data_IF_706035791046
#
_entry.id   IF_706035791046
#
_cell.length_a   1.000
_cell.length_b   1.000
_cell.length_c   1.000
_cell.angle_alpha   90.00
_cell.angle_beta   90.00
_cell.angle_gamma   90.00
#
_symmetry.space_group_name_H-M   'P 1'
#
loop_
_entity.id
_entity.type
_entity.pdbx_description
1 polymer ?
#
# COMPACT_ATOMS: atom_id res chain seq x y z
N UNK A 1 -19.14 -16.78 16.44
CA UNK A 1 -18.54 -15.38 16.91
C UNK A 1 -17.54 -15.96 18.14
N UNK A 2 -16.49 -16.25 17.76
CA UNK A 2 -15.62 -15.09 18.90
C UNK A 2 -14.65 -14.71 18.03
N UNK A 3 -14.54 -13.51 18.54
CA UNK A 3 -13.74 -12.59 17.65
C UNK A 3 -12.43 -12.25 18.55
N UNK A 4 -11.58 -12.63 17.51
CA UNK A 4 -10.01 -12.10 18.39
C UNK A 4 -9.90 -10.72 17.97
N UNK A 5 -8.95 -10.12 19.05
CA UNK A 5 -8.64 -8.55 18.87
C UNK A 5 -7.50 -8.95 18.29
N UNK A 6 -6.38 -7.95 17.55
CA UNK A 6 -5.00 -7.69 17.53
C UNK A 6 -4.57 -7.52 18.89
N UNK A 7 -3.74 -8.53 19.81
CA UNK A 7 -3.49 -8.34 20.86
C UNK A 7 -2.48 -9.81 21.30
N UNK A 8 -1.98 -9.59 22.28
CA UNK A 8 -0.74 -10.70 22.48
C UNK A 8 -1.21 -11.97 22.69
N UNK A 9 -1.77 -12.49 21.89
CA UNK A 9 -2.55 -14.01 22.32
C UNK A 9 -1.75 -14.97 21.52
N UNK A 10 -2.00 -16.27 21.58
CA UNK A 10 -1.24 -17.49 20.97
C UNK A 10 -1.32 -17.34 19.54
N UNK A 11 -0.40 -17.44 18.99
CA UNK A 11 -0.11 -17.54 17.68
C UNK A 11 -0.63 -18.56 16.69
N UNK A 12 -1.81 -19.13 17.30
CA UNK A 12 -2.22 -20.28 16.81
C UNK A 12 -3.85 -20.33 17.09
N UNK A 13 -4.80 -20.03 16.25
CA UNK A 13 -6.09 -20.64 16.13
C UNK A 13 -6.94 -21.85 15.84
N UNK A 14 -7.61 -22.27 15.69
CA UNK A 14 -8.69 -23.24 15.57
C UNK A 14 -10.15 -22.67 15.35
N UNK A 15 -10.66 -22.79 14.97
CA UNK A 15 -12.37 -22.40 14.42
C UNK A 15 -12.72 -24.13 14.52
N UNK A 16 -14.00 -24.61 15.05
CA UNK A 16 -15.31 -25.71 14.81
C UNK A 16 -16.46 -25.31 14.59
N UNK A 17 -16.62 -24.05 13.66
CA UNK A 17 -18.10 -23.92 12.81
C UNK A 17 -18.00 -23.06 11.78
N UNK A 18 -19.26 -22.76 10.79
CA UNK A 18 -18.87 -22.40 9.60
C UNK A 18 -19.31 -20.64 9.96
N UNK A 19 -18.67 -20.02 10.77
CA UNK A 19 -19.24 -18.68 11.28
C UNK A 19 -17.92 -17.98 11.75
N UNK A 20 -16.95 -18.92 11.95
CA UNK A 20 -15.39 -18.13 12.82
C UNK A 20 -15.13 -17.03 11.64
N UNK A 21 -14.81 -16.16 12.62
CA UNK A 21 -13.92 -15.33 11.99
C UNK A 21 -12.86 -14.42 12.53
N UNK A 22 -11.79 -13.76 11.81
CA UNK A 22 -10.71 -13.32 12.35
C UNK A 22 -10.68 -12.13 12.26
N UNK A 23 -10.59 -10.98 13.04
CA UNK A 23 -10.90 -9.83 12.85
C UNK A 23 -9.83 -8.47 13.05
N UNK A 24 -9.24 -7.61 12.15
CA UNK A 24 -7.84 -7.00 12.68
C UNK A 24 -8.70 -5.34 12.64
N UNK A 25 -9.75 -4.85 13.11
CA UNK A 25 -10.18 -3.89 12.99
C UNK A 25 -9.64 -2.49 14.24
N UNK A 26 -8.74 -3.54 15.31
CA UNK A 26 -7.87 -2.79 16.17
C UNK A 26 -6.94 -2.37 15.31
N UNK A 27 -6.08 -3.10 14.56
CA UNK A 27 -5.04 -3.27 13.79
C UNK A 27 -4.37 -1.85 13.37
N UNK A 28 -3.31 -1.15 14.05
CA UNK A 28 -2.55 0.11 13.16
C UNK A 28 -2.20 -0.16 12.12
N UNK A 29 -1.86 -1.02 11.25
CA UNK A 29 -1.73 -1.39 9.98
C UNK A 29 -2.53 -2.21 9.28
N UNK A 30 -2.26 -2.33 7.87
CA UNK A 30 -2.69 -3.23 7.04
C UNK A 30 -2.07 -4.31 7.60
N UNK A 31 -3.23 -5.68 7.43
CA UNK A 31 -2.91 -6.89 7.28
C UNK A 31 -2.82 -7.70 5.68
N UNK A 32 -2.25 -8.72 5.73
CA UNK A 32 -2.27 -9.98 4.93
C UNK A 32 -2.93 -10.88 5.65
N UNK A 33 -3.93 -11.35 5.36
CA UNK A 33 -4.45 -12.90 5.75
C UNK A 33 -4.85 -13.60 4.56
N UNK A 34 -5.11 -15.21 4.89
CA UNK A 34 -4.75 -16.00 3.97
C UNK A 34 -5.53 -17.41 4.75
N UNK A 35 -6.81 -17.58 4.63
CA UNK A 35 -7.86 -18.44 5.35
C UNK A 35 -6.79 -19.94 4.24
N UNK A 36 -6.59 -19.85 3.24
CA UNK A 36 -5.86 -21.06 2.73
C UNK A 36 -4.55 -21.71 3.36
N UNK A 37 -3.84 -20.40 3.43
CA UNK A 37 -2.38 -20.76 4.11
C UNK A 37 -2.72 -21.53 5.85
N UNK A 38 -3.77 -20.42 6.09
CA UNK A 38 -3.57 -20.51 7.39
C UNK A 38 -2.82 -19.63 8.50
N UNK A 39 -2.54 -18.34 7.46
CA UNK A 39 -1.87 -17.02 8.07
C UNK A 39 -2.21 -16.20 7.97
N UNK A 40 -1.86 -14.84 8.68
CA UNK A 40 -1.65 -13.19 8.88
C UNK A 40 -0.97 -13.07 9.23
N UNK A 41 -0.57 -11.45 8.85
CA UNK A 41 0.73 -10.91 9.04
C UNK A 41 0.17 -9.45 8.82
N UNK A 42 0.93 -8.24 9.53
CA UNK A 42 0.31 -7.18 9.54
C UNK A 42 1.82 -6.75 8.65
N UNK A 43 1.21 -5.95 7.61
CA UNK A 43 2.10 -4.82 6.64
C UNK A 43 2.93 -3.90 7.41
N UNK A 44 4.19 -4.11 7.30
CA UNK A 44 4.89 -3.11 7.24
C UNK A 44 5.71 -1.71 6.51
N UNK A 45 4.76 -0.54 6.69
CA UNK A 45 4.75 0.56 6.01
C UNK A 45 5.87 1.46 6.16
N UNK A 46 6.53 1.84 5.06
CA UNK A 46 8.02 2.12 5.14
C UNK A 46 7.99 3.97 4.16
N UNK A 47 8.63 4.74 4.75
CA UNK A 47 8.75 5.89 4.15
C UNK A 47 10.33 6.35 4.09
N UNK A 48 10.49 6.04 2.51
CA UNK A 48 12.14 6.16 2.35
C UNK A 48 11.71 7.79 2.30
N UNK A 49 12.86 8.59 3.19
CA UNK A 49 13.06 9.73 3.19
C UNK A 49 14.58 10.08 2.84
N UNK A 50 14.67 11.23 2.48
CA UNK A 50 15.79 12.11 2.35
C UNK A 50 15.88 12.59 0.61
N UNK A 51 17.21 12.68 0.26
CA UNK A 51 17.60 13.61 -0.74
C UNK A 51 17.96 12.63 -2.12
N UNK A 52 18.59 13.14 -3.19
CA UNK A 52 18.55 12.28 -4.36
C UNK A 52 19.61 11.06 -4.48
N UNK A 53 19.46 10.50 -2.92
CA UNK A 53 19.83 9.05 -2.69
C UNK A 53 19.17 8.20 -2.72
N UNK A 54 17.76 8.95 -1.89
CA UNK A 54 16.74 8.61 -1.67
C UNK A 54 15.84 8.36 -2.84
N UNK A 55 15.65 9.25 -3.85
CA UNK A 55 15.25 9.68 -4.97
C UNK A 55 15.61 8.57 -6.36
N UNK A 56 16.89 8.12 -5.78
CA UNK A 56 17.74 6.69 -6.70
C UNK A 56 17.78 7.55 -8.22
N UNK A 57 19.22 8.42 -7.76
CA UNK A 57 20.18 9.16 -8.83
C UNK A 57 20.82 8.19 -9.40
N UNK A 58 21.26 7.89 -10.62
CA UNK A 58 22.57 7.01 -11.14
C UNK A 58 22.62 7.86 -12.43
N UNK A 59 23.56 7.99 -12.38
CA UNK A 59 24.37 9.24 -13.47
C UNK A 59 24.44 9.04 -15.03
N UNK A 60 24.12 7.44 -15.26
CA UNK A 60 23.75 6.81 -16.56
C UNK A 60 23.38 6.56 -17.26
N UNK A 61 21.46 6.90 -16.52
CA UNK A 61 20.44 7.03 -17.14
C UNK A 61 19.63 8.23 -17.13
N UNK A 62 18.81 8.48 -17.38
CA UNK A 62 17.43 9.36 -17.41
C UNK A 62 16.70 9.70 -15.92
N UNK A 63 17.44 9.56 -15.29
CA UNK A 63 17.22 9.44 -13.76
C UNK A 63 16.31 9.71 -12.75
N UNK A 64 15.23 9.24 -13.77
CA UNK A 64 13.77 8.54 -13.03
C UNK A 64 13.66 7.45 -12.78
N UNK A 65 14.02 6.43 -13.19
CA UNK A 65 13.71 5.14 -13.06
C UNK A 65 14.93 3.98 -12.63
N UNK A 66 15.83 4.43 -11.39
CA UNK A 66 16.54 3.48 -11.36
C UNK A 66 16.07 3.05 -9.88
N UNK A 67 14.84 3.57 -9.21
CA UNK A 67 14.51 3.28 -7.86
C UNK A 67 15.40 3.12 -6.51
N UNK A 68 17.17 3.55 -6.97
CA UNK A 68 17.54 3.53 -5.73
C UNK A 68 18.19 2.16 -4.85
N UNK A 69 17.90 2.65 -3.68
CA UNK A 69 18.27 1.09 -2.84
C UNK A 69 16.44 0.91 -2.69
N UNK A 70 15.47 1.23 -3.03
CA UNK A 70 14.10 0.76 -3.17
C UNK A 70 14.27 -0.30 -3.61
N UNK A 71 14.11 -0.35 -5.11
CA UNK A 71 14.69 -1.90 -6.17
C UNK A 71 14.97 -2.59 -5.27
N UNK A 72 16.35 -2.64 -4.96
CA UNK A 72 16.77 -3.89 -4.56
C UNK A 72 15.89 -4.16 -3.11
N UNK A 73 15.67 -3.29 -2.33
CA UNK A 73 14.93 -3.64 -0.92
C UNK A 73 13.69 -4.51 -1.35
N UNK A 74 12.73 -4.40 -2.91
CA UNK A 74 12.05 -4.82 -2.57
C UNK A 74 12.05 -6.33 -3.52
N UNK A 75 12.91 -6.18 -4.20
CA UNK A 75 13.28 -7.79 -4.58
C UNK A 75 14.05 -8.95 -3.60
N UNK A 76 14.61 -8.22 -2.65
CA UNK A 76 15.00 -8.99 -1.61
C UNK A 76 14.05 -9.77 -0.73
N UNK A 77 13.85 -8.48 -0.15
CA UNK A 77 11.99 -8.67 0.88
C UNK A 77 11.58 -9.58 0.04
N UNK A 78 11.15 -9.42 -1.26
CA UNK A 78 10.11 -10.45 -2.06
C UNK A 78 10.53 -11.69 -2.15
N UNK A 79 12.02 -11.83 -2.65
CA UNK A 79 12.62 -13.36 -1.84
C UNK A 79 12.43 -14.07 -0.61
N UNK A 80 12.10 -12.78 0.29
CA UNK A 80 11.98 -13.36 1.69
C UNK A 80 10.27 -13.53 1.73
N UNK A 81 9.39 -13.40 0.70
CA UNK A 81 8.52 -13.27 1.07
C UNK A 81 7.91 -12.47 2.19
N UNK A 82 8.27 -11.05 2.35
CA UNK A 82 8.09 -10.13 3.31
C UNK A 82 7.59 -9.18 1.96
N UNK A 83 6.37 -8.79 2.49
CA UNK A 83 5.43 -7.70 2.07
C UNK A 83 5.66 -6.07 2.78
N UNK A 84 5.59 -5.11 2.10
CA UNK A 84 5.91 -3.95 2.64
C UNK A 84 5.08 -3.46 2.07
N UNK A 85 4.86 -2.07 2.26
CA UNK A 85 4.30 -0.58 1.62
C UNK A 85 5.23 0.86 2.03
N UNK A 86 5.43 0.97 0.67
CA UNK A 86 6.54 2.65 0.62
C UNK A 86 5.31 3.39 0.60
N UNK A 87 5.38 4.55 1.49
CA UNK A 87 4.77 4.94 1.48
C UNK A 87 5.22 6.89 1.49
N UNK A 88 4.83 7.56 0.74
CA UNK A 88 5.44 9.36 0.33
C UNK A 88 4.40 9.77 -0.91
N UNK A 89 4.78 11.10 -1.15
CA UNK A 89 4.04 11.63 -2.04
C UNK A 89 5.10 11.89 -3.02
N UNK A 90 5.39 11.22 -3.16
CA UNK A 90 6.62 11.27 -5.10
C UNK A 90 6.41 9.67 -5.35
N UNK A 91 6.73 9.43 -6.13
CA UNK A 91 6.36 8.28 -7.25
C UNK A 91 7.57 8.04 -7.68
N UNK A 92 8.56 7.20 -8.31
CA UNK A 92 9.52 6.94 -9.36
C UNK A 92 10.37 5.94 -9.05
N UNK A 93 10.50 5.38 -10.72
CA UNK A 93 11.19 3.81 -10.12
C UNK A 93 10.94 2.94 -11.81
N UNK A 94 11.89 2.09 -11.71
CA UNK A 94 11.60 1.33 -13.64
C UNK A 94 9.94 0.43 -13.54
N UNK A 95 9.86 0.43 -14.74
CA UNK A 95 8.90 -0.49 -14.53
C UNK A 95 8.23 -1.80 -13.99
N UNK A 96 9.44 -1.95 -14.01
CA UNK A 96 9.66 -3.44 -12.81
C UNK A 96 9.23 -3.41 -11.79
N UNK A 97 9.46 -2.05 -11.13
CA UNK A 97 9.25 -2.12 -9.47
C UNK A 97 7.79 -1.86 -9.42
N UNK A 98 7.01 -2.71 -8.71
CA UNK A 98 5.35 -2.72 -8.03
C UNK A 98 5.56 -1.24 -7.59
N UNK A 99 5.79 -1.14 -6.26
CA UNK A 99 5.86 -0.36 -5.41
C UNK A 99 6.92 1.25 -5.76
N UNK A 100 6.63 2.32 -6.34
CA UNK A 100 7.42 3.31 -6.48
C UNK A 100 7.88 4.61 -5.47
N UNK A 101 7.00 4.50 -4.40
CA UNK A 101 6.36 6.00 -3.52
C UNK A 101 7.74 5.50 -2.71
N UNK A 102 7.60 6.61 -2.41
CA UNK A 102 8.81 7.67 -0.98
C UNK A 102 8.68 9.37 -0.89
N UNK A 103 9.25 9.49 -0.41
CA UNK A 103 9.53 10.93 0.20
C UNK A 103 11.36 11.38 -0.10
N UNK A 104 11.71 10.95 -1.16
CA UNK A 104 13.55 11.28 -1.53
C UNK A 104 13.23 12.91 -2.49
N UNK A 105 14.23 13.76 -2.16
CA UNK A 105 13.93 14.74 -2.92
C UNK A 105 15.39 15.02 -3.58
N UNK A 106 15.67 15.46 -4.68
CA UNK A 106 16.74 15.72 -5.61
C UNK A 106 17.33 16.90 -5.03
N UNK A 107 18.99 17.20 -4.47
CA UNK A 107 19.13 18.70 -4.15
C UNK A 107 18.82 19.37 -3.22
N UNK A 108 17.83 19.01 -2.32
CA UNK A 108 17.37 18.92 -1.07
C UNK A 108 18.36 18.59 0.03
N UNK A 109 18.56 19.96 0.92
CA UNK A 109 18.86 19.91 2.33
C UNK A 109 18.51 19.35 3.60
N UNK A 110 18.90 18.91 4.76
CA UNK A 110 18.49 18.87 5.73
C UNK A 110 17.11 19.82 6.56
N UNK A 111 17.83 21.44 6.21
CA UNK A 111 16.78 22.33 6.38
C UNK A 111 15.80 22.48 5.42
N UNK A 112 15.85 21.76 4.24
CA UNK A 112 14.32 21.87 3.42
C UNK A 112 13.73 20.71 3.51
N UNK A 113 14.02 19.36 4.02
CA UNK A 113 13.50 18.40 4.73
C UNK A 113 12.75 18.82 6.21
N UNK A 114 13.09 19.51 6.84
CA UNK A 114 12.57 20.08 7.83
C UNK A 114 11.44 20.73 7.87
N UNK A 115 11.33 21.05 6.11
CA UNK A 115 9.79 21.54 5.95
C UNK A 115 9.06 20.96 5.05
N UNK A 116 9.03 19.62 5.32
CA UNK A 116 8.45 18.00 4.99
C UNK A 116 7.05 18.37 5.53
N UNK A 117 5.95 18.47 4.73
CA UNK A 117 4.54 18.76 5.58
C UNK A 117 3.96 17.58 6.59
N UNK A 118 4.09 18.30 7.77
CA UNK A 118 3.60 17.33 9.07
C UNK A 118 2.68 16.77 8.42
N UNK A 119 1.75 17.03 7.65
CA UNK A 119 0.63 16.36 7.25
C UNK A 119 0.75 14.79 5.88
N UNK A 120 2.43 14.99 5.62
CA UNK A 120 3.02 13.85 4.81
C UNK A 120 2.84 12.88 5.89
N UNK A 121 3.79 12.90 6.96
CA UNK A 121 4.68 12.07 7.81
C UNK A 121 2.94 11.29 8.70
N UNK A 122 1.94 12.64 9.19
CA UNK A 122 0.92 11.92 9.28
C UNK A 122 -0.32 11.32 8.79
N UNK A 123 -0.50 11.38 7.49
CA UNK A 123 -1.19 10.81 6.40
C UNK A 123 -0.82 9.43 6.34
N UNK A 124 0.92 9.15 6.01
CA UNK A 124 1.24 7.82 6.08
C UNK A 124 1.33 7.30 6.75
N UNK A 125 1.39 7.42 8.32
CA UNK A 125 1.07 6.66 9.05
C UNK A 125 2.63 5.58 8.88
N UNK A 126 3.35 6.03 8.62
CA UNK A 126 5.00 4.61 8.67
C UNK A 126 4.95 3.85 9.70
N UNK A 127 5.33 3.15 9.50
CA UNK A 127 5.98 2.62 10.98
C UNK A 127 7.50 2.58 11.21
N UNK A 128 8.15 2.89 10.15
CA UNK A 128 9.42 2.97 9.85
C UNK A 128 9.68 3.84 8.48
N UNK A 129 10.98 5.25 9.15
CA UNK A 129 11.70 5.84 8.14
C UNK A 129 12.78 5.34 8.13
N UNK A 130 13.14 5.79 6.76
CA UNK A 130 14.61 5.27 6.23
C UNK A 130 15.22 6.29 5.98
N UNK A 131 15.71 7.24 6.78
CA UNK A 131 16.50 8.42 6.43
C UNK A 131 17.95 8.38 5.85
N UNK A 132 18.20 8.93 5.01
CA UNK A 132 19.52 9.23 4.47
C UNK A 132 19.54 10.32 3.51
N UNK A 133 20.13 11.34 4.24
CA UNK A 133 20.03 12.86 3.74
C UNK A 133 21.50 13.73 4.52
N UNK A 134 21.77 14.83 4.18
CA UNK A 134 23.26 15.48 4.34
C UNK A 134 24.04 15.40 3.07
N UNK A 135 24.30 15.12 2.38
CA UNK A 135 25.09 15.24 1.09
C UNK A 135 25.35 16.19 0.62
N UNK A 136 23.99 17.06 0.37
CA UNK A 136 23.98 18.43 0.04
C UNK A 136 23.99 19.34 0.42
N UNK A 137 23.85 19.37 2.19
CA UNK A 137 24.68 20.30 2.91
C UNK A 137 26.18 20.28 3.23
N UNK A 138 26.75 18.99 3.20
CA UNK A 138 28.01 18.53 3.15
C UNK A 138 28.71 20.13 2.14
N UNK A 139 28.51 20.40 1.07
CA UNK A 139 29.04 21.31 0.12
C UNK A 139 29.02 22.82 0.94
N UNK A 140 28.32 23.35 1.80
CA UNK A 140 28.35 24.37 2.06
C UNK A 140 28.85 24.39 4.04
N UNK A 141 27.96 23.55 4.84
CA UNK A 141 27.70 23.63 6.03
C UNK A 141 28.73 23.41 6.96
N UNK A 142 28.65 23.44 7.75
CA UNK A 142 29.29 22.65 8.97
C UNK A 142 29.09 21.64 9.56
N UNK A 143 29.88 20.70 10.27
CA UNK A 143 29.27 19.80 10.87
C UNK A 143 28.40 19.59 12.02
N UNK A 144 28.54 20.75 13.11
CA UNK A 144 27.79 21.03 13.81
C UNK A 144 26.41 21.48 13.36
N UNK A 145 26.31 22.28 12.35
CA UNK A 145 25.13 23.02 11.51
C UNK A 145 24.46 21.58 10.96
N UNK A 146 24.97 20.91 10.18
CA UNK A 146 24.34 19.63 9.77
C UNK A 146 23.35 18.56 11.07
N UNK A 147 24.82 18.74 12.06
CA UNK A 147 23.69 17.85 13.39
C UNK A 147 22.56 18.65 13.77
N UNK A 148 22.55 19.98 14.24
CA UNK A 148 21.68 20.73 14.37
C UNK A 148 20.05 20.67 13.30
N UNK A 149 20.49 20.72 12.35
CA UNK A 149 19.30 20.26 11.29
C UNK A 149 18.73 19.19 11.47
N UNK A 150 19.45 17.89 11.12
CA UNK A 150 19.21 16.29 11.60
C UNK A 150 18.19 16.65 12.63
N UNK A 151 18.89 16.84 13.99
CA UNK A 151 18.12 16.87 14.70
C UNK A 151 16.70 17.45 15.26
N UNK A 152 16.53 18.40 14.16
CA UNK A 152 15.48 19.28 14.45
C UNK A 152 14.60 18.47 13.50
N UNK A 153 14.81 17.69 12.48
CA UNK A 153 13.92 16.65 11.59
C UNK A 153 13.51 15.67 12.62
N UNK A 154 14.15 14.65 13.20
CA UNK A 154 14.18 13.57 14.01
C UNK A 154 13.37 14.14 14.99
N UNK A 155 13.68 15.49 15.97
CA UNK A 155 12.29 16.06 16.75
C UNK A 155 11.00 16.34 16.04
N UNK A 156 11.07 16.95 15.05
CA UNK A 156 9.79 17.32 14.02
C UNK A 156 8.96 16.04 13.67
N UNK A 157 9.68 14.86 13.29
CA UNK A 157 9.25 13.25 12.67
C UNK A 157 8.48 12.89 14.16
N UNK A 158 9.04 12.63 15.48
CA UNK A 158 8.97 12.29 16.36
C UNK A 158 7.72 12.83 17.46
N UNK A 159 7.50 14.42 16.90
CA UNK A 159 6.25 15.10 17.36
C UNK A 159 5.10 14.40 16.82
N UNK A 160 5.45 14.59 15.12
CA UNK A 160 4.02 14.11 14.37
C UNK A 160 3.61 13.46 14.30
N UNK A 161 4.37 12.14 14.99
CA UNK A 161 4.14 10.39 15.00
C UNK A 161 4.97 9.95 15.95
N UNK A 162 4.48 9.99 17.45
CA UNK A 162 5.34 9.37 18.36
C UNK A 162 5.27 7.88 18.07
N UNK A 163 4.76 6.84 17.36
CA UNK A 163 4.76 5.93 17.37
C UNK A 163 6.76 5.27 16.15
N UNK A 164 6.58 5.86 15.29
CA UNK A 164 6.93 6.11 13.98
C UNK A 164 8.61 5.82 14.75
N UNK A 165 9.38 4.57 14.18
CA UNK A 165 10.66 4.46 14.66
C UNK A 165 11.33 4.68 13.05
N UNK A 166 12.37 5.89 13.65
CA UNK A 166 13.15 6.45 12.45
C UNK A 166 14.22 5.78 12.24
N UNK A 167 15.23 5.43 11.39
CA UNK A 167 16.12 4.85 10.66
C UNK A 167 17.23 5.51 9.95
N UNK A 168 18.31 5.90 10.78
CA UNK A 168 19.12 6.97 10.13
C UNK A 168 20.28 6.35 10.09
N UNK A 169 20.88 6.73 8.05
CA UNK A 169 21.71 6.32 7.46
C UNK A 169 22.81 7.19 7.81
N UNK A 170 23.91 6.42 7.73
CA UNK A 170 25.10 7.22 7.79
C UNK A 170 25.39 7.61 6.24
N UNK A 171 26.12 8.83 5.90
CA UNK A 171 26.28 8.84 4.42
C UNK A 171 27.11 8.49 3.49
N UNK A 172 27.06 7.72 2.36
CA UNK A 172 28.06 7.17 1.50
C UNK A 172 29.53 8.59 1.42
N UNK A 173 30.44 7.39 1.08
CA UNK A 173 31.65 8.49 1.17
C UNK A 173 31.75 9.08 -0.20
N UNK A 174 32.66 10.45 -0.21
CA UNK A 174 32.37 11.17 -1.29
C UNK A 174 33.55 10.90 -2.24
N UNK A 175 33.74 10.68 -3.41
CA UNK A 175 34.62 10.26 -4.32
C UNK A 175 35.37 11.51 -4.61
N UNK A 176 36.58 11.85 -4.06
CA UNK A 176 37.46 12.90 -4.33
C UNK A 176 37.98 12.83 -5.97
N UNK A 177 37.91 14.30 -6.48
CA UNK A 177 38.33 14.17 -7.61
C UNK A 177 36.93 15.36 -8.18
N UNK A 178 35.90 15.34 -8.59
CA UNK A 178 35.31 16.01 -9.16
C UNK A 178 34.91 17.16 -7.83
N UNK A 179 34.68 16.58 -6.38
CA UNK A 179 34.59 16.63 -4.92
C UNK A 179 35.98 16.96 -4.52
N UNK A 180 35.64 18.07 -3.51
CA UNK A 180 36.68 18.34 -2.63
C UNK A 180 37.22 18.00 -1.89
N UNK A 181 38.35 17.25 -1.30
CA UNK A 181 38.87 16.86 -0.44
C UNK A 181 37.70 17.32 1.46
N UNK A 182 37.73 18.27 1.23
CA UNK A 182 37.23 18.90 2.68
C UNK A 182 35.90 18.73 2.48
N UNK A 183 35.03 18.29 1.40
CA UNK A 183 33.82 17.77 1.58
C UNK A 183 34.18 16.57 2.14
N UNK A 184 34.66 15.55 1.32
CA UNK A 184 34.53 14.40 1.88
C UNK A 184 35.16 14.05 3.41
N UNK A 185 36.07 14.51 3.95
CA UNK A 185 36.39 14.88 5.28
C UNK A 185 35.32 15.67 6.00
N UNK A 186 34.09 16.76 5.74
CA UNK A 186 33.10 16.95 6.40
C UNK A 186 32.13 15.50 6.48
N UNK A 187 32.06 14.64 5.37
CA UNK A 187 30.96 14.00 5.37
C UNK A 187 31.25 13.21 6.40
N UNK A 188 32.23 12.09 6.27
CA UNK A 188 33.37 11.38 7.18
C UNK A 188 32.90 12.27 8.72
N UNK A 189 33.30 13.07 8.92
CA UNK A 189 32.99 13.97 10.47
C UNK A 189 32.11 14.07 10.74
N UNK A 190 30.53 14.32 10.08
CA UNK A 190 29.33 13.93 10.42
C UNK A 190 29.08 12.52 10.60
N UNK A 191 29.45 11.63 9.70
CA UNK A 191 29.07 10.20 10.00
C UNK A 191 29.69 10.45 11.37
N UNK A 192 30.57 10.13 11.91
CA UNK A 192 31.26 9.94 13.42
C UNK A 192 30.72 10.36 14.18
N UNK A 193 30.22 12.01 13.67
CA UNK A 193 29.72 12.60 15.10
C UNK A 193 27.94 11.97 14.96
N UNK A 194 27.08 11.65 13.86
CA UNK A 194 25.96 10.83 13.93
C UNK A 194 25.51 10.08 15.05
N UNK A 195 26.03 9.16 15.42
CA UNK A 195 26.09 7.71 16.56
C UNK A 195 25.66 8.86 17.89
N UNK A 196 26.14 9.82 18.34
CA UNK A 196 26.25 10.59 19.79
C UNK A 196 25.14 11.34 19.70
N UNK A 197 24.47 11.75 18.41
CA UNK A 197 23.09 12.41 18.53
C UNK A 197 21.93 11.75 18.49
N UNK A 198 21.98 10.42 17.42
CA UNK A 198 21.33 9.13 17.60
C UNK A 198 20.79 8.74 18.94
N UNK A 199 21.74 8.43 19.89
CA UNK A 199 22.11 7.87 21.30
C UNK A 199 21.84 8.83 22.35
N UNK A 200 21.90 10.16 21.93
CA UNK A 200 21.21 11.35 23.03
C UNK A 200 19.91 11.11 23.10
N UNK A 201 19.55 11.40 21.58
CA UNK A 201 17.52 11.46 21.26
C UNK A 201 17.03 9.91 22.09
N UNK A 202 17.70 9.02 21.12
CA UNK A 202 16.80 7.73 21.85
C UNK A 202 17.06 8.04 23.63
N UNK A 203 18.16 7.67 23.85
CA UNK A 203 18.04 8.04 26.12
C UNK A 203 16.75 9.26 26.38
N UNK A 204 16.36 10.36 25.44
CA UNK A 204 15.58 11.19 25.62
C UNK A 204 13.65 10.36 25.44
N UNK A 205 13.92 9.34 24.84
CA UNK A 205 13.24 8.60 24.82
C UNK A 205 12.01 8.32 23.01
N UNK A 206 12.62 8.84 22.24
CA UNK A 206 12.73 9.51 20.61
C UNK A 206 13.25 7.60 20.46
N UNK A 207 12.29 7.34 19.20
CA UNK A 207 12.14 5.91 18.61
C UNK A 207 13.54 5.79 17.16
N UNK A 208 14.69 6.47 17.92
CA UNK A 208 15.23 6.51 16.39
C UNK A 208 16.64 5.91 16.50
N UNK A 209 17.08 4.79 15.56
CA UNK A 209 18.19 3.77 15.41
C UNK A 209 19.20 4.02 14.23
N UNK A 210 20.57 4.16 14.39
CA UNK A 210 21.44 4.60 13.60
C UNK A 210 21.87 3.31 12.83
N UNK A 211 22.11 3.73 11.59
CA UNK A 211 22.34 2.17 10.66
C UNK A 211 23.92 2.84 10.05
N UNK A 212 24.83 2.39 10.58
CA UNK A 212 26.22 2.38 10.26
C UNK A 212 26.29 1.83 8.70
N UNK A 213 26.62 2.73 8.09
CA UNK A 213 27.14 2.72 6.22
C UNK A 213 28.25 2.82 5.94
N UNK A 214 29.34 3.14 6.97
CA UNK A 214 30.75 3.41 6.61
C UNK A 214 31.42 2.04 6.50
N UNK A 215 30.97 1.21 5.96
CA UNK A 215 32.14 0.29 5.27
C UNK A 215 31.50 0.62 3.55
N UNK A 216 30.58 1.26 3.21
CA UNK A 216 31.04 2.07 1.86
C UNK A 216 32.22 2.50 1.53
N UNK A 217 32.64 2.01 0.27
CA UNK A 217 33.94 2.39 -0.25
C UNK A 217 33.23 3.65 -1.53
N UNK A 218 34.82 3.91 -1.70
CA UNK A 218 34.51 5.00 -3.02
C UNK A 218 34.44 4.23 -4.33
N UNK A 219 34.68 2.90 -4.54
CA UNK A 219 34.13 2.19 -5.37
C UNK A 219 32.41 1.80 -5.46
N UNK A 220 31.86 2.08 -4.43
CA UNK A 220 30.27 2.21 -4.62
C UNK A 220 29.70 2.97 -4.60
N UNK A 221 30.58 4.49 -5.41
CA UNK A 221 29.77 5.76 -5.70
C UNK A 221 30.63 5.71 -7.10
N UNK A 222 29.47 6.43 -7.85
CA UNK A 222 29.84 5.99 -9.48
C UNK A 222 31.05 7.32 -9.88
N UNK A 223 31.90 7.15 -10.83
CA UNK A 223 33.34 7.96 -10.49
C UNK A 223 33.14 9.20 -11.56
N UNK A 224 33.40 9.58 -11.34
CA UNK A 224 33.65 10.45 -13.06
C UNK A 224 34.25 10.62 -13.97
N UNK A 225 33.98 11.16 -15.00
CA UNK A 225 33.11 12.24 -15.41
C UNK A 225 31.47 11.80 -15.58
N UNK A 226 31.49 10.77 -15.01
CA UNK A 226 29.94 10.06 -15.33
C UNK A 226 29.19 10.09 -14.42
N UNK A 227 29.48 10.96 -13.47
CA UNK A 227 28.72 11.51 -12.31
C UNK A 227 29.84 12.72 -11.65
N UNK A 228 29.30 13.72 -10.71
CA UNK A 228 29.62 14.53 -9.85
C UNK A 228 30.87 13.86 -8.73
N UNK A 229 30.65 12.31 -8.30
CA UNK A 229 31.19 11.87 -7.48
C UNK A 229 30.53 11.92 -5.71
N UNK A 230 29.25 11.95 -5.91
CA UNK A 230 28.21 11.96 -4.66
C UNK A 230 27.11 11.13 -4.96
N UNK A 231 27.14 10.24 -6.28
CA UNK A 231 25.62 9.17 -6.28
C UNK A 231 25.78 7.99 -6.23
N UNK A 232 25.52 6.54 -5.69
CA UNK A 232 26.16 5.05 -6.02
C UNK A 232 25.82 5.16 -6.95
N UNK A 233 26.92 3.71 -7.18
CA UNK A 233 26.77 3.26 -8.13
C UNK A 233 25.52 2.01 -8.47
N UNK A 234 25.04 1.67 -9.02
CA UNK A 234 23.89 -0.22 -8.93
C UNK A 234 24.61 -0.72 -7.81
N UNK A 235 25.51 -1.59 -7.36
CA UNK A 235 26.18 -1.99 -6.38
C UNK A 235 26.25 -1.42 -5.11
N UNK A 236 26.35 0.24 -5.39
CA UNK A 236 26.37 0.83 -3.98
C UNK A 236 24.80 0.93 -3.32
N UNK A 237 24.47 0.78 -4.34
CA UNK A 237 23.06 0.41 -4.06
C UNK A 237 22.19 -0.43 -3.47
N UNK A 238 22.90 -1.54 -4.17
CA UNK A 238 22.39 -2.46 -3.16
C UNK A 238 22.90 -2.52 -2.09
N UNK A 239 24.25 -2.06 -1.61
CA UNK A 239 24.77 -2.32 -0.35
C UNK A 239 24.03 -1.58 0.77
N UNK A 240 23.35 -0.40 0.26
CA UNK A 240 22.92 0.61 1.26
C UNK A 240 21.05 -0.10 1.30
N UNK A 241 20.87 -0.81 0.27
CA UNK A 241 19.10 -1.78 0.45
C UNK A 241 19.27 -2.73 1.88
N UNK A 242 20.78 -3.68 1.96
CA UNK A 242 21.23 -4.59 2.64
C UNK A 242 21.00 -3.84 4.16
N UNK A 243 22.16 -2.93 4.21
CA UNK A 243 21.94 -1.96 5.64
C UNK A 243 20.75 -1.66 6.12
N UNK A 244 19.74 -1.40 4.83
CA UNK A 244 18.17 -0.99 5.84
C UNK A 244 17.72 -2.55 5.90
N UNK A 245 17.66 -3.32 5.27
CA UNK A 245 16.70 -4.87 5.43
C UNK A 245 17.80 -4.91 7.07
N UNK A 246 19.12 -5.19 6.76
CA UNK A 246 19.54 -5.93 8.22
C UNK A 246 19.35 -5.01 9.55
N UNK A 247 18.88 -3.90 9.27
CA UNK A 247 18.73 -2.96 10.42
C UNK A 247 16.77 -3.27 11.12
N UNK A 248 16.43 -3.22 9.81
CA UNK A 248 14.70 -3.39 9.77
C UNK A 248 14.44 -5.06 10.89
N UNK A 249 15.56 -6.04 10.10
CA UNK A 249 15.49 -7.46 10.69
C UNK A 249 15.97 -7.70 12.08
N UNK A 250 16.76 -6.56 12.69
CA UNK A 250 17.17 -6.69 13.96
C UNK A 250 16.06 -6.05 14.74
N UNK A 251 15.18 -4.93 14.22
CA UNK A 251 14.54 -4.27 14.84
C UNK A 251 12.45 -5.03 14.89
N UNK A 252 12.23 -5.25 13.71
CA UNK A 252 10.96 -5.72 13.57
C UNK A 252 11.14 -7.32 13.43
N UNK A 253 12.14 -8.25 12.58
CA UNK A 253 11.91 -9.80 12.19
C UNK A 253 11.76 -9.51 10.84
N UNK A 254 12.32 -10.12 9.64
CA UNK A 254 11.71 -10.29 8.10
C UNK A 254 12.09 -11.36 7.79
N UNK A 255 11.56 -12.76 8.39
CA UNK A 255 12.39 -13.91 8.40
C UNK A 255 12.08 -14.38 7.29
N UNK A 256 11.10 -14.27 6.42
CA UNK A 256 10.50 -14.94 5.54
C UNK A 256 8.72 -15.22 5.60
N UNK A 257 8.34 -14.99 6.92
CA UNK A 257 7.18 -15.81 7.58
C UNK A 257 5.91 -14.78 8.26
N UNK A 258 6.45 -13.29 7.50
CA UNK A 258 5.77 -11.74 8.03
C UNK A 258 6.61 -11.37 9.11
N UNK A 259 6.39 -9.87 9.48
CA UNK A 259 6.95 -9.25 9.71
C UNK A 259 6.55 -9.42 11.87
N UNK A 260 7.55 -9.40 12.34
CA UNK A 260 7.20 -9.12 13.85
C UNK A 260 7.22 -10.40 14.69
N UNK A 261 7.02 -10.71 16.15
CA UNK A 261 6.84 -11.16 16.65
C UNK A 261 4.75 -11.59 16.81
N UNK A 262 4.41 -11.24 15.94
CA UNK A 262 2.48 -10.85 15.98
C UNK A 262 1.88 -11.99 14.35
N UNK A 263 2.86 -12.89 14.34
CA UNK A 263 2.06 -14.45 13.57
C UNK A 263 0.69 -14.78 14.20
N UNK A 264 -0.07 -14.56 13.30
CA UNK A 264 -1.10 -15.62 13.53
C UNK A 264 -1.26 -16.80 12.75
N UNK A 265 -1.51 -18.15 13.44
CA UNK A 265 -2.16 -19.21 12.47
C UNK A 265 -2.97 -19.35 12.69
N UNK A 266 -4.22 -19.64 11.72
CA UNK A 266 -5.37 -20.06 12.39
C UNK A 266 -5.84 -21.22 11.07
N UNK A 267 -6.90 -22.22 11.60
CA UNK A 267 -7.06 -23.42 10.88
C UNK A 267 -8.46 -23.22 11.14
N UNK A 268 -9.45 -24.07 10.54
CA UNK A 268 -11.00 -23.97 10.25
C UNK A 268 -11.49 -22.31 10.12
N UNK A 269 -10.77 -21.35 9.61
CA UNK A 269 -11.91 -20.08 9.68
C UNK A 269 -12.47 -19.73 8.43
N UNK A 270 -13.48 -19.02 8.17
CA UNK A 270 -14.42 -19.40 7.32
C UNK A 270 -14.56 -17.40 6.89
N UNK A 271 -14.38 -16.80 7.91
CA UNK A 271 -14.44 -15.02 7.52
C UNK A 271 -13.18 -14.13 8.10
N UNK A 272 -12.83 -13.26 7.33
CA UNK A 272 -11.73 -12.22 7.78
C UNK A 272 -12.43 -10.68 7.78
N UNK A 273 -12.14 -10.16 8.42
CA UNK A 273 -12.03 -8.47 8.59
C UNK A 273 -11.32 -8.01 8.13
N UNK A 274 -10.85 -6.86 7.87
CA UNK A 274 -10.00 -6.11 7.33
C UNK A 274 -9.67 -4.76 8.56
N UNK A 275 -8.87 -4.14 8.95
CA UNK A 275 -8.27 -2.84 10.05
C UNK A 275 -8.78 -1.92 8.79
N UNK A 276 -8.26 -0.56 9.41
CA UNK A 276 -8.59 0.95 8.40
C UNK A 276 -7.47 1.26 7.50
N UNK A 277 -6.75 0.32 6.81
CA UNK A 277 -5.75 0.58 6.13
C UNK A 277 -5.86 -0.64 4.95
N UNK A 278 -4.81 -0.38 4.10
CA UNK A 278 -4.81 -1.47 3.06
C UNK A 278 -4.28 -2.65 2.96
N UNK A 279 -5.22 -3.54 3.35
CA UNK A 279 -5.31 -5.06 3.27
C UNK A 279 -5.28 -5.65 2.11
N UNK A 280 -4.70 -7.07 2.34
CA UNK A 280 -4.79 -7.86 1.10
C UNK A 280 -5.44 -9.84 1.87
N UNK A 281 -6.65 -10.20 1.79
CA UNK A 281 -7.56 -10.94 2.32
C UNK A 281 -7.91 -11.82 1.82
N UNK A 282 -7.62 -12.84 1.57
CA UNK A 282 -7.87 -14.11 0.68
C UNK A 282 -8.44 -15.24 1.46
N UNK A 283 -9.29 -15.45 0.84
CA UNK A 283 -10.07 -16.72 1.21
C UNK A 283 -9.82 -18.01 0.96
N UNK A 284 -10.88 -19.24 0.97
CA UNK A 284 -9.93 -20.20 0.72
C UNK A 284 -11.03 -21.02 0.16
N UNK A 285 -11.38 -22.51 -0.44
CA UNK A 285 -12.29 -23.04 -1.13
C UNK A 285 -13.53 -23.36 -0.24
N UNK A 286 -13.54 -22.33 0.38
CA UNK A 286 -15.17 -22.38 0.50
C UNK A 286 -15.74 -21.60 0.74
N UNK A 287 -17.48 -20.68 1.32
CA UNK A 287 -17.97 -20.02 1.21
C UNK A 287 -17.19 -19.51 2.29
N UNK A 288 -16.63 -17.86 2.38
CA UNK A 288 -15.81 -17.17 3.08
C UNK A 288 -17.15 -15.98 2.91
N UNK A 289 -16.38 -14.94 4.08
CA UNK A 289 -16.98 -13.72 4.19
C UNK A 289 -15.70 -12.69 4.31
N UNK A 290 -15.30 -11.94 3.52
CA UNK A 290 -13.99 -11.14 3.60
C UNK A 290 -14.81 -9.53 3.33
N UNK A 291 -14.45 -8.83 4.50
CA UNK A 291 -14.76 -7.56 5.07
C UNK A 291 -13.48 -6.40 5.16
N UNK A 292 -13.13 -5.79 4.06
CA UNK A 292 -11.90 -4.65 3.87
C UNK A 292 -12.14 -3.66 4.99
N UNK A 293 -13.41 -2.99 5.11
CA UNK A 293 -13.53 -2.24 5.42
C UNK A 293 -13.18 -0.47 5.31
N UNK A 294 -11.88 -0.30 5.61
CA UNK A 294 -10.93 1.31 4.62
C UNK A 294 -9.77 1.00 4.38
N UNK A 295 -9.81 1.69 3.67
CA UNK A 295 -8.00 1.47 3.06
C UNK A 295 -8.24 1.23 1.72
N UNK A 296 -7.32 1.17 0.47
CA UNK A 296 -8.01 0.46 -0.98
C UNK A 296 -7.20 -1.28 -0.60
N UNK A 297 -8.24 -1.55 -0.51
CA UNK A 297 -8.27 -3.06 -0.28
C UNK A 297 -8.09 -4.48 -1.52
N UNK A 298 -7.27 -5.17 -1.33
CA UNK A 298 -7.49 -6.38 -1.80
C UNK A 298 -7.83 -7.48 -1.58
N UNK A 299 -9.41 -7.86 -1.95
CA UNK A 299 -10.32 -9.23 -1.34
C UNK A 299 -9.91 -10.60 -2.42
N UNK A 300 -9.53 -11.70 -2.22
CA UNK A 300 -9.45 -12.72 -3.19
C UNK A 300 -10.58 -14.06 -2.38
N UNK A 301 -11.71 -14.13 -2.95
CA UNK A 301 -12.13 -14.99 -2.54
C UNK A 301 -11.86 -16.72 -2.76
N UNK A 302 -11.07 -16.92 -4.05
CA UNK A 302 -11.19 -17.83 -4.84
C UNK A 302 -12.10 -18.69 -4.96
N UNK A 303 -12.40 -20.25 -4.19
CA UNK A 303 -13.34 -20.74 -4.35
C UNK A 303 -14.72 -21.07 -3.20
N UNK A 304 -16.01 -20.94 -3.56
CA UNK A 304 -17.07 -21.21 -2.51
C UNK A 304 -17.81 -19.81 -3.40
N UNK A 305 -18.75 -19.74 -2.45
CA UNK A 305 -19.44 -18.22 -2.53
C UNK A 305 -19.93 -17.38 -1.96
N UNK A 306 -18.56 -16.28 -2.40
CA UNK A 306 -18.22 -15.90 -1.17
C UNK A 306 -18.54 -14.00 -0.76
N UNK A 307 -18.97 -13.68 0.07
CA UNK A 307 -19.41 -12.47 0.22
C UNK A 307 -17.69 -11.02 0.28
N UNK A 308 -17.80 -10.38 -0.98
CA UNK A 308 -16.82 -9.37 -1.03
C UNK A 308 -17.29 -8.11 -1.04
N UNK A 309 -16.62 -7.96 0.92
CA UNK A 309 -17.21 -6.14 1.28
C UNK A 309 -15.68 -5.61 1.24
N UNK A 310 -15.94 -4.49 0.06
CA UNK A 310 -14.72 -3.61 -0.30
C UNK A 310 -14.76 -2.46 1.40
N UNK A 311 -15.70 -1.51 1.20
CA UNK A 311 -15.70 -0.46 2.34
C UNK A 311 -15.14 0.28 1.67
N UNK A 312 -15.00 1.34 2.63
CA UNK A 312 -14.58 2.63 2.30
C UNK A 312 -12.60 2.72 1.80
N UNK A 313 -12.33 2.92 -0.09
CA UNK A 313 -11.67 3.05 0.04
C UNK A 313 -11.81 2.61 -2.14
N UNK A 314 -10.30 2.59 -3.03
CA UNK A 314 -10.55 1.91 -3.63
C UNK A 314 -10.11 0.66 -4.22
N UNK A 315 -11.00 -0.17 -4.19
CA UNK A 315 -10.61 -1.87 -3.46
C UNK A 315 -11.00 -2.52 -4.83
N UNK A 316 -9.52 -3.93 -4.92
CA UNK A 316 -10.24 -4.68 -6.14
C UNK A 316 -10.97 -6.13 -5.39
N UNK A 317 -11.92 -6.59 -5.99
CA UNK A 317 -12.84 -7.56 -5.33
C UNK A 317 -12.33 -8.53 -6.35
N UNK A 318 -11.91 -9.48 -5.92
CA UNK A 318 -12.07 -10.82 -6.94
C UNK A 318 -12.68 -12.27 -6.27
N UNK A 319 -13.84 -12.42 -7.23
CA UNK A 319 -14.73 -13.49 -6.99
C UNK A 319 -13.63 -14.76 -6.72
N UNK A 320 -13.66 -15.40 -8.12
CA UNK A 320 -13.37 -16.59 -7.93
C UNK A 320 -14.14 -17.96 -8.82
N UNK A 321 -14.24 -19.40 -8.14
CA UNK A 321 -15.25 -20.15 -8.67
C UNK A 321 -16.31 -20.01 -7.63
N UNK A 322 -17.70 -19.89 -7.75
CA UNK A 322 -18.97 -20.16 -6.94
C UNK A 322 -19.55 -18.87 -7.87
N UNK A 323 -20.59 -18.72 -6.89
CA UNK A 323 -22.08 -17.88 -7.42
C UNK A 323 -21.29 -16.46 -6.00
N UNK A 324 -20.91 -15.70 -6.39
CA UNK A 324 -19.95 -14.52 -5.41
C UNK A 324 -21.16 -13.62 -5.34
N UNK A 325 -20.47 -12.61 -4.03
CA UNK A 325 -21.59 -11.55 -3.95
C UNK A 325 -20.44 -10.02 -3.52
N UNK A 326 -20.45 -9.22 -4.47
CA UNK A 326 -19.53 -8.02 -4.51
C UNK A 326 -20.66 -6.86 -3.69
N UNK A 327 -19.82 -6.38 -2.67
CA UNK A 327 -20.58 -4.94 -2.11
C UNK A 327 -19.28 -3.38 -2.61
N UNK A 328 -19.66 -2.79 -3.29
CA UNK A 328 -19.26 -1.53 -3.69
C UNK A 328 -20.24 -0.53 -3.80
N UNK A 329 -18.85 0.16 -3.22
CA UNK A 329 -19.25 2.01 -2.30
C UNK A 329 -18.34 3.34 -2.89
N UNK A 330 -17.76 2.81 -3.69
CA UNK A 330 -16.22 3.35 -4.28
C UNK A 330 -16.14 3.32 -5.40
N UNK A 331 -15.79 4.54 -5.94
CA UNK A 331 -15.86 4.70 -8.00
C UNK A 331 -14.65 4.38 -7.96
N UNK A 332 -13.70 3.72 -7.55
CA UNK A 332 -12.37 3.26 -7.69
C UNK A 332 -12.50 1.83 -7.29
N UNK A 333 -13.67 1.48 -6.75
CA UNK A 333 -13.65 -0.06 -6.53
C UNK A 333 -13.53 -0.87 -8.10
N UNK A 334 -13.32 -2.27 -8.10
CA UNK A 334 -13.64 -3.08 -9.51
C UNK A 334 -13.46 -4.36 -8.70
N UNK A 335 -14.58 -5.20 -9.64
CA UNK A 335 -14.77 -6.35 -9.54
C UNK A 335 -13.99 -6.79 -10.43
N UNK A 336 -13.88 -8.45 -10.53
CA UNK A 336 -12.98 -9.34 -11.27
C UNK A 336 -13.63 -10.88 -11.19
N UNK A 337 -13.90 -10.96 -11.78
CA UNK A 337 -14.70 -12.90 -12.01
C UNK A 337 -14.13 -13.84 -12.81
N UNK A 338 -14.65 -14.94 -12.62
CA UNK A 338 -14.02 -16.06 -13.85
C UNK A 338 -14.71 -16.24 -14.97
N UNK A 339 -14.26 -16.76 -16.42
CA UNK A 339 -15.08 -17.17 -16.89
C UNK A 339 -16.02 -18.59 -16.31
N UNK A 340 -17.51 -18.49 -16.29
CA UNK A 340 -18.21 -19.49 -15.65
C UNK A 340 -18.12 -19.41 -14.38
N UNK A 341 -17.46 -18.86 -13.53
CA UNK A 341 -17.37 -18.83 -12.00
C UNK A 341 -18.69 -19.12 -11.01
N UNK A 342 -19.68 -18.64 -11.51
CA UNK A 342 -20.90 -18.79 -11.38
C UNK A 342 -22.11 -18.36 -11.64
N UNK A 343 -22.93 -17.84 -10.85
CA UNK A 343 -24.07 -16.21 -10.87
C UNK A 343 -24.22 -15.43 -10.38
N UNK A 344 -23.18 -14.46 -10.19
CA UNK A 344 -22.94 -13.58 -9.83
C UNK A 344 -23.14 -12.33 -9.33
N UNK A 345 -23.69 -11.53 -8.28
CA UNK A 345 -24.27 -10.52 -7.99
C UNK A 345 -23.42 -9.49 -7.30
N UNK A 346 -23.42 -8.20 -7.77
CA UNK A 346 -22.90 -6.29 -7.31
C UNK A 346 -24.09 -5.66 -7.24
N UNK A 347 -23.88 -5.75 -5.61
CA UNK A 347 -24.36 -4.55 -4.98
C UNK A 347 -24.06 -3.10 -4.45
N UNK A 348 -24.44 -2.62 -5.32
CA UNK A 348 -23.94 -0.87 -5.58
C UNK A 348 -24.21 -0.33 -4.63
N UNK A 349 -23.79 0.79 -4.31
CA UNK A 349 -23.45 2.09 -3.27
C UNK A 349 -24.30 3.08 -4.51
N UNK A 350 -23.18 2.87 -5.51
CA UNK A 350 -22.63 4.62 -6.16
C UNK A 350 -23.49 3.74 -7.68
N UNK A 351 -22.85 5.21 -8.67
CA UNK A 351 -22.61 4.40 -9.69
C UNK A 351 -22.10 3.23 -10.20
N UNK A 352 -22.68 2.30 -10.93
CA UNK A 352 -22.24 1.21 -11.29
C UNK A 352 -21.75 0.47 -12.66
N UNK A 353 -20.79 -0.19 -13.50
CA UNK A 353 -20.75 -0.75 -13.93
C UNK A 353 -20.13 -2.01 -13.90
N UNK A 354 -21.32 -2.98 -14.63
CA UNK A 354 -20.52 -4.34 -14.43
C UNK A 354 -19.21 -4.74 -14.85
N UNK A 355 -18.62 -5.61 -14.15
CA UNK A 355 -17.29 -6.26 -14.75
C UNK A 355 -17.94 -7.43 -15.80
N UNK A 356 -17.00 -7.81 -16.86
CA UNK A 356 -17.36 -9.15 -17.26
C UNK A 356 -17.67 -10.54 -16.56
N UNK A 357 -18.20 -11.07 -17.03
CA UNK A 357 -18.74 -12.28 -16.39
C UNK A 357 -19.57 -11.82 -14.96
N UNK A 358 -20.21 -11.21 -14.94
CA UNK A 358 -20.96 -10.74 -13.70
C UNK A 358 -22.43 -10.74 -14.04
N UNK A 359 -23.55 -11.15 -13.83
CA UNK A 359 -24.96 -11.54 -14.31
C UNK A 359 -25.78 -10.34 -13.40
N UNK A 360 -25.72 -10.27 -12.00
CA UNK A 360 -26.63 -9.30 -11.58
C UNK A 360 -26.24 -8.05 -11.28
N UNK A 361 -26.78 -6.74 -11.08
CA UNK A 361 -26.86 -5.74 -10.27
C UNK A 361 -27.87 -5.34 -10.03
N UNK A 362 -27.75 -4.99 -8.32
CA UNK A 362 -29.09 -3.95 -7.31
C UNK A 362 -28.39 -3.09 -6.83
N UNK A 363 -28.64 -1.83 -7.32
CA UNK A 363 -28.80 -0.49 -6.48
C UNK A 363 -29.43 -0.19 -5.14
N UNK A 364 -28.33 -0.15 -4.24
CA UNK A 364 -28.66 -0.32 -2.76
C UNK A 364 -28.32 0.79 -2.13
N UNK A 365 -28.27 1.92 -2.50
CA UNK A 365 -28.63 3.28 -2.02
C UNK A 365 -29.91 3.77 -2.44
N UNK A 366 -30.51 5.09 -1.53
CA UNK A 366 -31.87 5.47 -2.11
C UNK A 366 -31.27 6.71 -3.25
N UNK A 367 -30.09 6.86 -3.79
CA UNK A 367 -29.74 7.95 -4.45
C UNK A 367 -30.24 7.88 -5.68
N UNK A 368 -30.11 8.65 -6.58
CA UNK A 368 -30.41 8.78 -8.71
C UNK A 368 -29.54 8.13 -9.05
N UNK A 369 -29.39 6.94 -9.16
CA UNK A 369 -27.85 6.18 -9.70
C UNK A 369 -27.96 5.49 -11.06
N UNK A 370 -26.62 5.48 -11.83
CA UNK A 370 -26.63 4.59 -13.21
C UNK A 370 -26.22 3.37 -12.51
N UNK A 371 -27.07 2.51 -13.42
CA UNK A 371 -26.47 0.96 -13.26
C UNK A 371 -26.48 0.95 -14.67
N UNK A 372 -25.01 -0.15 -15.27
CA UNK A 372 -24.48 -0.53 -16.27
C UNK A 372 -24.33 -1.74 -16.80
N UNK A 373 -25.09 -2.70 -17.83
CA UNK A 373 -24.32 -4.20 -17.77
C UNK A 373 -23.61 -4.35 -18.33
N UNK A 374 -23.21 -5.50 -18.45
CA UNK A 374 -22.18 -6.07 -20.04
C UNK A 374 -23.04 -6.68 -21.26
N UNK A 375 -21.93 -7.27 -21.67
CA UNK A 375 -22.21 -8.62 -22.62
C UNK A 375 -23.27 -10.01 -22.53
N UNK A 376 -23.70 -9.85 -21.06
CA UNK A 376 -24.42 -10.80 -20.62
C UNK A 376 -25.88 -11.04 -20.84
N UNK A 377 -26.65 -11.52 -20.67
CA UNK A 377 -27.89 -11.68 -20.07
C UNK A 377 -28.17 -11.15 -18.43
N UNK A 378 -27.90 -9.56 -18.10
CA UNK A 378 -28.30 -9.40 -16.95
C UNK A 378 -29.35 -9.23 -16.19
N UNK A 379 -29.47 -9.02 -15.37
CA UNK A 379 -30.39 -8.88 -14.47
C UNK A 379 -30.51 -7.77 -13.31
N UNK A 380 -30.97 -6.30 -13.70
CA UNK A 380 -30.64 -5.24 -12.88
C UNK A 380 -31.86 -4.79 -12.31
N UNK A 381 -31.63 -4.37 -10.93
CA UNK A 381 -32.57 -3.67 -9.94
C UNK A 381 -32.04 -2.31 -9.79
N UNK A 382 -33.41 -1.54 -9.64
CA UNK A 382 -32.86 0.08 -9.62
C UNK A 382 -33.29 0.06 -7.85
N UNK A 383 -33.57 1.37 -7.11
CA UNK A 383 -33.75 1.47 -5.97
C UNK A 383 -35.19 2.67 -6.09
N UNK A 384 -35.02 3.78 -4.82
CA UNK A 384 -36.19 4.02 -4.94
C UNK A 384 -36.43 5.26 -5.64
N UNK A 385 -34.75 5.61 -5.84
CA UNK A 385 -34.22 7.35 -7.11
C UNK A 385 -34.66 7.22 -8.30
N UNK A 386 -34.46 8.16 -9.33
CA UNK A 386 -34.27 8.19 -10.44
C UNK A 386 -33.25 7.57 -11.41
N UNK A 387 -33.42 6.29 -11.38
CA UNK A 387 -32.31 5.34 -12.14
C UNK A 387 -32.09 5.83 -13.27
N UNK A 388 -30.64 5.40 -14.20
CA UNK A 388 -30.24 4.83 -15.47
C UNK A 388 -30.45 3.62 -15.36
N UNK A 389 -30.75 2.72 -15.81
CA UNK A 389 -29.98 1.35 -16.02
C UNK A 389 -30.39 1.27 -17.47
N UNK A 390 -28.52 0.88 -18.00
CA UNK A 390 -28.34 0.39 -19.34
C UNK A 390 -28.08 -1.56 -19.38
N UNK A 391 -28.72 -1.85 -20.04
CA UNK A 391 -28.25 -3.68 -20.18
C UNK A 391 -26.97 -3.61 -20.77
N UNK A 392 -26.91 -3.21 -22.32
CA UNK A 392 -26.21 -3.32 -23.13
C UNK A 392 -26.40 -4.55 -24.16
N UNK A 393 -25.75 -5.51 -24.03
CA UNK A 393 -25.72 -6.61 -24.77
C UNK A 393 -26.29 -7.81 -24.32
N UNK A 394 -27.35 -8.70 -24.95
CA UNK A 394 -27.95 -10.07 -24.10
C UNK A 394 -29.23 -9.88 -23.52
N UNK A 395 -29.82 -10.41 -23.42
CA UNK A 395 -31.59 -10.94 -23.15
C UNK A 395 -31.61 -10.44 -22.42
N UNK A 396 -32.07 -9.18 -21.65
CA UNK A 396 -31.67 -8.24 -20.15
C UNK A 396 -32.64 -8.09 -19.46
N UNK A 397 -32.74 -8.13 -18.12
CA UNK A 397 -33.82 -7.87 -17.03
C UNK A 397 -33.64 -6.76 -16.38
N UNK A 398 -34.21 -5.24 -16.87
CA UNK A 398 -33.91 -4.28 -16.14
C UNK A 398 -35.66 -4.16 -15.41
N UNK A 399 -35.24 -3.28 -13.93
CA UNK A 399 -36.74 -2.98 -12.70
C UNK A 399 -36.00 -2.05 -12.73
N UNK A 400 -36.67 -0.54 -12.45
CA UNK A 400 -36.50 0.75 -12.04
C UNK A 400 -37.03 0.22 -10.75
N UNK A 401 -37.56 -0.41 -10.07
CA UNK A 401 -38.50 -0.05 -9.26
C UNK A 401 -39.02 0.82 -8.21
N UNK A 402 -38.76 2.40 -8.16
CA UNK A 402 -39.16 3.49 -7.42
C UNK A 402 -38.82 4.80 -8.09
N UNK A 403 -39.21 5.50 -8.74
CA UNK A 403 -38.34 7.11 -9.03
C UNK A 403 -39.22 7.69 -10.59
N UNK A 404 -38.31 7.57 -11.17
CA UNK A 404 -38.90 7.83 -12.61
C UNK A 404 -37.06 7.71 -13.80
N UNK A 405 -38.20 6.86 -14.28
CA UNK A 405 -36.00 6.20 -14.67
C UNK A 405 -36.26 5.94 -16.09
N UNK A 406 -34.87 5.69 -15.98
CA UNK A 406 -34.57 5.47 -17.89
C UNK A 406 -34.02 4.06 -17.74
N UNK A 407 -34.60 3.04 -18.72
CA UNK A 407 -34.36 1.88 -19.02
C UNK A 407 -34.06 1.80 -20.60
N UNK A 408 -33.09 1.45 -20.61
CA UNK A 408 -32.27 1.06 -21.73
C UNK A 408 -31.84 -0.15 -21.55
N UNK A 409 -32.66 -1.19 -22.70
CA UNK A 409 -32.11 -2.45 -22.92
C UNK A 409 -31.07 -2.54 -23.45
N UNK A 410 -31.15 -2.50 -24.84
CA UNK A 410 -29.87 -2.38 -25.75
C UNK A 410 -30.13 -3.94 -26.77
N UNK A 411 -28.97 -4.06 -27.03
CA UNK A 411 -29.68 -5.34 -28.14
C UNK A 411 -29.79 -6.56 -27.72
N UNK A 412 -30.51 -7.22 -27.92
CA UNK A 412 -31.45 -8.63 -27.53
C UNK A 412 -33.00 -8.43 -27.05
N UNK A 413 -33.46 -9.25 -26.42
CA UNK A 413 -34.95 -9.62 -26.16
C UNK A 413 -34.99 -9.38 -24.16
N UNK A 414 -35.09 -8.20 -24.63
CA UNK A 414 -35.35 -7.35 -23.12
C UNK A 414 -36.59 -7.64 -22.40
N UNK A 415 -36.64 -7.19 -21.02
CA UNK A 415 -37.77 -7.41 -19.66
C UNK A 415 -37.01 -5.95 -19.53
N UNK A 416 -38.41 -5.16 -19.58
CA UNK A 416 -38.22 -3.49 -19.09
C UNK A 416 -39.25 -3.35 -17.55
N UNK A 417 -38.90 -3.23 -16.83
CA UNK A 417 -40.18 -2.86 -15.98
C UNK A 417 -39.52 -1.51 -14.99
N UNK A 418 -41.02 -0.40 -15.68
CA UNK A 418 -40.41 0.77 -14.80
C UNK A 418 -40.63 0.95 -13.17
N UNK A 419 -41.58 0.42 -12.65
CA UNK A 419 -42.26 0.64 -11.67
C UNK A 419 -42.81 1.91 -11.30
N UNK A 420 -43.07 2.63 -10.01
CA UNK A 420 -43.42 3.61 -9.96
C UNK A 420 -43.22 4.99 -10.21
N UNK A 421 -43.70 6.11 -10.56
CA UNK A 421 -43.29 6.94 -11.38
C UNK A 421 -43.24 7.65 -12.72
N UNK A 422 -42.57 8.34 -13.18
CA UNK A 422 -42.61 8.76 -14.66
C UNK A 422 -41.45 8.05 -15.45
N UNK A 423 -41.68 6.74 -16.19
CA UNK A 423 -40.23 6.22 -16.56
C UNK A 423 -40.32 6.47 -17.87
N UNK A 424 -39.14 5.91 -18.46
CA UNK A 424 -38.59 6.07 -20.14
C UNK A 424 -38.17 4.79 -20.65
N UNK A 425 -38.65 4.18 -21.15
CA UNK A 425 -37.99 2.87 -22.14
C UNK A 425 -37.26 3.48 -23.54
N UNK A 426 -35.82 3.04 -23.42
CA UNK A 426 -35.18 3.04 -24.85
C UNK A 426 -34.73 1.35 -25.28
N UNK A 427 -35.61 1.15 -26.62
CA UNK A 427 -35.10 -0.15 -27.00
C UNK A 427 -34.21 -0.04 -28.25
N UNK A 428 -33.12 -0.70 -28.80
CA UNK A 428 -32.45 -0.45 -29.89
C UNK A 428 -32.88 -1.23 -31.26
#
# INVERSE_FOLDING_TARGET
MTVFYDSNRPDAFVGGGSLDSVSYKASSRGVIADLASGHAYKLLSILPLGDSITYGVIASSSDTESGGYRKFMLERLDALNVKIDFVGSLSNGPASMQDRDHEGHRSWTLNQLNGIDDDIVAATKADAALLIAGTNDSATDSVPTMLQDLRNLLLSLSSSDPALTVFVGSLPPIRVGQQSQARADRVDAYNDAMPGLISELAAQGHKVIFVDMRDLTPDDITAPPLDSGLHPTAEGYAKIASYWIDALEQHFGLDGTGIGSDRDTFTSIENLTGSSFADQLGGNEGANVLDGLAGDDVLEGRGGSDQLIGGVGADTLVGGAGADVYYVDNAGDKTIEEANGGIDETHAYIDWTLADNVENLFLRSAANLAGKGNGLANAMVGNGGANTLEGLGGGDQLDGRGGSDRLIGGPGADILTGGTGNDSFVFA
#
